data_IF_930398388096
#
_entry.id   IF_930398388096
#
_cell.length_a   1.000
_cell.length_b   1.000
_cell.length_c   1.000
_cell.angle_alpha   90.00
_cell.angle_beta   90.00
_cell.angle_gamma   90.00
#
_symmetry.space_group_name_H-M   'P 1'
#
loop_
_entity.id
_entity.type
_entity.pdbx_description
1 polymer ?
#
# COMPACT_ATOMS: atom_id res chain seq x y z
N UNK A 1 7.21 -40.91 9.56
CA UNK A 1 7.17 -39.80 8.84
C UNK A 1 8.09 -38.12 9.37
N UNK A 2 8.77 -38.01 8.33
CA UNK A 2 8.80 -36.27 8.83
C UNK A 2 8.24 -35.38 8.19
N UNK A 3 7.59 -34.64 9.87
CA UNK A 3 6.79 -33.83 9.75
C UNK A 3 7.25 -32.66 8.26
N UNK A 4 6.12 -32.32 7.49
CA UNK A 4 6.73 -31.24 6.78
C UNK A 4 7.04 -29.98 7.72
N UNK A 5 8.61 -29.11 7.20
CA UNK A 5 8.50 -28.14 8.40
C UNK A 5 7.67 -26.86 7.66
N UNK A 6 6.58 -26.72 8.43
CA UNK A 6 5.38 -25.40 8.25
C UNK A 6 6.73 -24.28 8.18
N UNK A 7 6.86 -23.63 7.42
CA UNK A 7 7.65 -22.21 7.83
C UNK A 7 7.07 -21.17 7.66
N UNK A 8 5.47 -21.30 7.50
CA UNK A 8 4.33 -19.89 7.14
C UNK A 8 4.31 -19.25 8.11
N UNK A 9 4.68 -19.42 9.40
CA UNK A 9 4.64 -18.49 10.36
C UNK A 9 5.91 -17.73 10.97
N UNK A 10 7.11 -18.34 10.41
CA UNK A 10 8.74 -17.51 10.70
C UNK A 10 8.64 -16.51 8.91
N UNK A 11 8.58 -17.22 8.23
CA UNK A 11 8.18 -16.69 6.96
C UNK A 11 6.95 -15.43 6.28
N UNK A 12 6.15 -15.50 7.11
CA UNK A 12 5.38 -14.22 7.30
C UNK A 12 6.19 -13.47 8.04
N UNK A 13 6.29 -13.39 9.38
CA UNK A 13 7.33 -12.57 10.10
C UNK A 13 8.57 -11.83 9.14
N UNK A 14 9.20 -12.75 8.55
CA UNK A 14 10.39 -12.18 8.10
C UNK A 14 10.04 -11.21 6.83
N UNK A 15 8.67 -11.49 6.32
CA UNK A 15 8.27 -11.03 4.93
C UNK A 15 7.42 -9.23 5.87
N UNK A 16 6.79 -9.54 6.72
CA UNK A 16 6.16 -8.48 7.36
C UNK A 16 7.20 -7.46 7.94
N UNK A 17 8.39 -8.04 8.12
CA UNK A 17 9.20 -7.03 8.58
C UNK A 17 10.34 -6.32 7.68
N UNK A 18 9.97 -7.17 6.01
CA UNK A 18 10.72 -6.68 5.27
C UNK A 18 10.36 -5.52 4.39
N UNK A 19 8.70 -5.50 4.21
CA UNK A 19 8.14 -5.24 3.09
C UNK A 19 7.87 -2.97 4.03
N UNK A 20 8.34 -2.82 4.85
CA UNK A 20 8.60 -1.24 4.71
C UNK A 20 9.54 -0.87 4.16
N UNK A 21 10.64 -1.78 3.75
CA UNK A 21 11.63 -1.46 3.01
C UNK A 21 12.14 -1.44 1.86
N UNK A 22 11.40 -3.02 0.81
CA UNK A 22 11.26 -3.67 -0.16
C UNK A 22 9.87 -2.89 -1.11
N UNK A 23 9.21 -2.62 0.04
CA UNK A 23 7.81 -2.08 -1.25
C UNK A 23 7.75 -0.38 -1.04
N UNK A 24 7.43 -0.30 -2.06
CA UNK A 24 7.46 0.90 -2.70
C UNK A 24 6.36 1.99 -1.83
N UNK A 25 5.14 0.50 -1.75
CA UNK A 25 3.57 0.69 -0.60
C UNK A 25 4.23 0.89 0.91
N UNK A 26 5.73 0.34 1.44
CA UNK A 26 5.80 -0.08 2.74
C UNK A 26 5.30 0.86 3.89
N UNK A 27 4.99 1.90 3.42
CA UNK A 27 4.61 2.21 4.84
C UNK A 27 3.31 1.99 5.19
N UNK A 28 2.27 2.03 3.65
CA UNK A 28 1.31 1.43 4.34
C UNK A 28 0.57 -0.30 4.66
N UNK A 29 1.74 -0.58 4.24
CA UNK A 29 1.90 -2.18 4.85
C UNK A 29 2.50 -1.98 6.34
N UNK A 30 2.96 -0.59 6.87
CA UNK A 30 3.42 -0.63 8.24
C UNK A 30 3.23 0.47 9.12
N UNK A 31 1.67 0.11 8.88
CA UNK A 31 0.49 1.35 9.66
C UNK A 31 0.03 0.12 11.33
N UNK A 32 -0.28 1.70 11.93
CA UNK A 32 -0.90 1.35 13.24
C UNK A 32 -2.24 0.68 12.69
N UNK A 33 -2.85 0.69 12.45
CA UNK A 33 -3.99 -0.15 11.94
C UNK A 33 -4.07 -1.59 11.74
N UNK A 34 -2.74 -2.20 11.32
CA UNK A 34 -2.59 -3.36 11.37
C UNK A 34 -2.68 -4.58 12.62
N UNK A 35 -3.07 -3.75 13.88
CA UNK A 35 -3.14 -4.24 14.76
C UNK A 35 -4.79 -4.21 15.33
N UNK A 36 -5.24 -3.37 14.75
CA UNK A 36 -6.77 -2.70 15.25
C UNK A 36 -7.86 -3.48 14.80
N UNK A 37 -7.10 -4.36 13.84
CA UNK A 37 -8.59 -5.64 12.96
C UNK A 37 -8.51 -6.64 13.37
N UNK A 38 -9.43 -7.63 13.42
CA UNK A 38 -8.76 -9.04 14.44
C UNK A 38 -9.67 -10.12 13.03
N UNK A 39 -8.91 -11.19 13.06
CA UNK A 39 -9.11 -12.07 12.40
C UNK A 39 -10.38 -13.05 12.63
N UNK A 40 -11.97 -13.16 11.87
CA UNK A 40 -12.44 -14.37 12.13
C UNK A 40 -12.56 -15.19 11.47
N UNK A 41 -11.56 -16.01 11.08
CA UNK A 41 -11.17 -17.41 10.46
C UNK A 41 -9.95 -17.17 9.70
N UNK A 42 -9.61 -17.49 8.59
CA UNK A 42 -8.37 -17.53 7.91
C UNK A 42 -8.53 -16.68 6.55
N UNK A 43 -9.92 -15.97 6.11
CA UNK A 43 -9.90 -15.13 5.03
C UNK A 43 -10.77 -14.15 5.64
N UNK A 44 -11.24 -13.69 6.53
CA UNK A 44 -12.38 -12.53 7.23
C UNK A 44 -11.47 -11.84 7.82
N UNK A 45 -11.65 -10.29 7.87
CA UNK A 45 -11.23 -9.37 8.78
C UNK A 45 -12.19 -8.93 9.57
N UNK A 46 -12.56 -8.03 11.01
CA UNK A 46 -13.32 -7.16 11.56
C UNK A 46 -12.63 -6.09 11.74
N UNK A 47 -12.96 -5.41 10.82
CA UNK A 47 -13.01 -3.48 12.12
C UNK A 47 -13.32 -3.26 12.95
N UNK A 48 -13.77 -2.54 14.16
CA UNK A 48 -13.81 -1.65 14.92
C UNK A 48 -14.42 -0.68 14.46
N UNK A 49 -15.69 -0.44 14.27
CA UNK A 49 -15.91 1.09 14.60
C UNK A 49 -16.84 1.95 15.66
N UNK A 50 -15.96 2.37 16.20
CA UNK A 50 -17.22 3.32 17.28
C UNK A 50 -17.43 4.51 16.68
N UNK A 51 -18.94 4.86 17.07
CA UNK A 51 -19.58 6.05 16.37
C UNK A 51 -19.78 6.64 17.98
N UNK A 52 -19.81 8.32 18.65
CA UNK A 52 -19.95 8.77 20.01
C UNK A 52 -21.12 10.40 19.23
N UNK A 53 -21.39 10.82 19.87
CA UNK A 53 -22.06 11.71 19.81
C UNK A 53 -21.00 13.08 20.24
N UNK A 54 -21.89 14.30 20.06
CA UNK A 54 -21.32 15.61 20.45
C UNK A 54 -21.22 15.56 21.47
N UNK A 55 -20.66 17.07 22.58
CA UNK A 55 -21.17 17.39 23.65
C UNK A 55 -22.29 18.10 23.75
N UNK A 56 -23.02 18.49 24.55
CA UNK A 56 -24.55 18.89 24.72
C UNK A 56 -23.73 20.17 25.72
N UNK A 57 -25.22 21.48 26.08
CA UNK A 57 -24.83 22.29 26.46
C UNK A 57 -25.33 21.74 28.01
N UNK A 58 -24.77 22.29 29.12
CA UNK A 58 -25.16 22.12 30.23
C UNK A 58 -25.06 23.76 30.99
N UNK A 59 -26.43 23.20 32.03
CA UNK A 59 -26.49 24.49 33.20
C UNK A 59 -26.49 24.11 34.27
N UNK A 60 -25.72 25.33 35.22
CA UNK A 60 -25.69 24.72 36.55
C UNK A 60 -26.83 24.61 37.37
N UNK A 61 -27.95 25.01 37.24
CA UNK A 61 -29.20 24.71 38.19
C UNK A 61 -30.13 23.38 38.10
N UNK A 62 -29.39 22.44 37.14
CA UNK A 62 -30.14 21.01 36.95
C UNK A 62 -28.82 19.94 36.40
N UNK A 63 -29.03 18.70 36.81
CA UNK A 63 -28.55 17.46 36.82
C UNK A 63 -28.99 17.00 35.51
N UNK A 64 -28.63 16.72 34.27
CA UNK A 64 -29.69 15.46 33.41
C UNK A 64 -29.29 14.52 33.68
N UNK A 65 -30.16 13.21 33.38
CA UNK A 65 -28.88 12.15 33.54
C UNK A 65 -28.42 11.62 32.20
N UNK A 66 -27.34 11.09 32.17
CA UNK A 66 -26.58 10.47 31.39
C UNK A 66 -27.15 9.78 30.88
N UNK A 67 -27.18 10.23 29.40
CA UNK A 67 -26.98 8.51 28.34
C UNK A 67 -26.40 8.09 27.50
N UNK A 68 -26.41 7.12 27.13
CA UNK A 68 -25.52 5.99 26.61
C UNK A 68 -25.43 6.57 25.23
N UNK A 69 -24.15 7.42 24.55
CA UNK A 69 -24.37 7.97 23.23
C UNK A 69 -22.99 7.74 22.68
N UNK A 70 -22.02 6.28 22.88
CA UNK A 70 -21.43 5.72 21.85
C UNK A 70 -22.46 4.25 21.62
N UNK A 71 -22.05 3.99 20.10
CA UNK A 71 -21.94 2.63 19.51
C UNK A 71 -21.02 2.17 18.98
N UNK A 72 -21.07 0.49 18.78
CA UNK A 72 -19.90 0.05 18.58
C UNK A 72 -20.18 -1.17 17.74
N UNK A 73 -19.66 -1.03 16.41
CA UNK A 73 -20.21 -1.86 15.61
C UNK A 73 -18.63 -2.33 14.28
N UNK A 74 -18.98 -4.09 14.29
CA UNK A 74 -17.62 -4.34 13.62
C UNK A 74 -18.70 -4.48 12.19
N UNK A 75 -17.20 -4.22 11.15
CA UNK A 75 -17.53 -4.11 9.34
C UNK A 75 -16.61 -5.37 9.45
N UNK A 76 -17.29 -6.64 9.11
CA UNK A 76 -16.48 -7.72 7.98
C UNK A 76 -15.96 -7.13 6.72
N UNK A 77 -15.01 -8.15 6.74
CA UNK A 77 -14.01 -7.29 5.32
C UNK A 77 -13.59 -9.21 5.01
N UNK A 78 -13.81 -9.37 3.62
CA UNK A 78 -13.08 -11.21 2.98
C UNK A 78 -12.13 -10.18 2.09
N UNK A 79 -11.25 -10.95 2.52
CA UNK A 79 -10.02 -11.01 1.78
C UNK A 79 -10.15 -11.65 0.40
N UNK A 80 -9.85 -11.26 -0.78
CA UNK A 80 -10.53 -11.49 -1.90
C UNK A 80 -9.12 -12.49 -2.71
N UNK A 81 -8.44 -11.41 -2.32
CA UNK A 81 -7.05 -11.72 -3.34
C UNK A 81 -6.55 -12.91 -2.97
N UNK A 82 -6.52 -14.09 -3.33
CA UNK A 82 -5.85 -15.61 -2.84
C UNK A 82 -4.78 -16.07 -4.04
N UNK A 83 -3.21 -15.62 -3.65
CA UNK A 83 -2.16 -16.04 -4.27
C UNK A 83 -1.10 -17.37 -4.19
N UNK A 84 -1.02 -18.46 -5.06
CA UNK A 84 -0.25 -18.92 -4.71
C UNK A 84 0.78 -19.40 -5.48
N UNK A 85 2.19 -19.95 -5.17
CA UNK A 85 2.87 -19.97 -6.05
C UNK A 85 3.67 -21.14 -5.66
N UNK A 86 4.08 -21.82 -6.65
CA UNK A 86 4.77 -23.52 -6.85
C UNK A 86 6.01 -23.76 -7.97
N UNK A 87 6.71 -24.23 -7.29
CA UNK A 87 8.14 -24.66 -8.17
C UNK A 87 9.16 -26.17 -7.94
N UNK A 88 9.60 -26.43 -8.88
CA UNK A 88 9.98 -27.91 -8.73
C UNK A 88 11.65 -27.89 -9.43
N UNK A 89 12.29 -28.17 -8.32
CA UNK A 89 13.69 -28.19 -8.35
C UNK A 89 14.36 -29.58 -8.59
N UNK A 90 15.23 -29.76 -9.26
CA UNK A 90 15.50 -31.26 -9.55
C UNK A 90 17.00 -31.04 -8.91
N UNK A 91 17.82 -31.81 -8.11
CA UNK A 91 18.67 -32.19 -7.20
C UNK A 91 19.95 -31.97 -8.22
N UNK A 92 19.74 -32.54 -9.40
CA UNK A 92 20.94 -32.76 -10.58
C UNK A 92 21.11 -31.28 -11.22
N UNK A 93 19.93 -30.31 -10.89
CA UNK A 93 20.05 -28.86 -11.61
C UNK A 93 20.88 -27.84 -10.74
N UNK A 94 20.67 -28.03 -9.16
CA UNK A 94 21.11 -27.56 -8.02
C UNK A 94 23.06 -27.62 -8.41
N UNK A 95 23.36 -29.12 -8.20
CA UNK A 95 24.90 -29.83 -8.76
C UNK A 95 25.14 -28.55 -9.74
N UNK A 96 24.57 -28.99 -10.79
CA UNK A 96 24.91 -28.52 -12.78
C UNK A 96 25.38 -26.90 -12.86
N UNK A 97 24.15 -25.86 -11.71
CA UNK A 97 24.64 -24.88 -11.51
C UNK A 97 25.69 -24.24 -10.88
N UNK A 98 25.91 -25.25 -9.81
CA UNK A 98 26.83 -24.60 -8.92
C UNK A 98 26.18 -24.14 -7.73
N UNK A 99 24.88 -24.45 -7.64
CA UNK A 99 23.66 -23.93 -6.52
C UNK A 99 23.33 -22.39 -6.53
N UNK A 100 23.32 -22.03 -7.94
CA UNK A 100 22.62 -21.00 -8.38
C UNK A 100 21.29 -21.65 -8.71
N UNK A 101 20.78 -22.22 -8.84
CA UNK A 101 19.40 -22.47 -9.38
C UNK A 101 18.96 -23.38 -7.79
N UNK A 102 19.76 -22.76 -6.20
CA UNK A 102 18.82 -23.55 -5.14
C UNK A 102 17.58 -22.52 -5.09
N UNK A 103 16.96 -23.43 -4.60
CA UNK A 103 15.69 -22.88 -4.04
C UNK A 103 15.38 -21.40 -3.12
N UNK A 104 16.34 -21.47 -2.60
CA UNK A 104 16.84 -20.04 -1.59
C UNK A 104 16.71 -19.00 -2.95
N UNK A 105 17.83 -19.05 -4.01
CA UNK A 105 17.62 -17.92 -4.95
C UNK A 105 16.56 -18.09 -5.51
N UNK A 106 16.15 -18.67 -6.24
CA UNK A 106 14.88 -18.56 -6.58
C UNK A 106 13.88 -18.49 -5.77
N UNK A 107 13.62 -18.35 -5.19
CA UNK A 107 12.82 -18.34 -3.61
C UNK A 107 12.55 -16.34 -3.39
N UNK A 108 13.92 -15.78 -3.42
CA UNK A 108 14.81 -14.71 -3.25
C UNK A 108 14.14 -13.52 -4.32
N UNK A 109 14.48 -14.07 -5.96
CA UNK A 109 14.53 -13.45 -7.08
C UNK A 109 12.37 -13.38 -7.65
N UNK A 110 11.91 -14.46 -7.27
CA UNK A 110 10.71 -14.56 -7.24
C UNK A 110 9.83 -13.57 -6.31
N UNK A 111 10.33 -13.31 -5.16
CA UNK A 111 9.99 -12.24 -4.14
C UNK A 111 10.55 -10.73 -4.66
N UNK A 112 11.64 -10.85 -5.03
CA UNK A 112 12.08 -9.27 -5.85
C UNK A 112 11.37 -8.98 -6.82
N UNK A 113 10.70 -9.65 -7.56
CA UNK A 113 11.04 -9.29 -9.40
C UNK A 113 9.10 -9.49 -9.50
N UNK A 114 8.52 -10.52 -8.82
CA UNK A 114 7.09 -10.74 -9.15
C UNK A 114 6.29 -10.56 -7.93
N UNK A 115 6.55 -11.30 -6.69
CA UNK A 115 5.83 -10.73 -5.54
C UNK A 115 5.63 -9.38 -5.21
N UNK A 116 6.71 -8.65 -5.26
CA UNK A 116 6.62 -7.37 -4.47
C UNK A 116 6.52 -6.11 -5.49
N UNK A 117 6.44 -6.45 -6.86
CA UNK A 117 5.82 -5.40 -7.38
C UNK A 117 4.30 -6.17 -8.11
N UNK A 118 4.02 -7.14 -7.35
CA UNK A 118 2.54 -7.11 -7.70
C UNK A 118 1.96 -6.57 -6.25
N UNK A 119 2.25 -7.21 -5.13
CA UNK A 119 1.98 -5.88 -4.13
C UNK A 119 1.97 -4.87 -4.06
N UNK A 120 2.95 -3.84 -4.93
CA UNK A 120 2.83 -2.63 -5.40
C UNK A 120 1.33 -2.41 -6.26
N UNK A 121 1.03 -3.05 -6.84
CA UNK A 121 0.49 -2.80 -8.01
C UNK A 121 -1.13 -3.15 -7.46
N UNK A 122 -0.78 -4.48 -6.99
CA UNK A 122 -2.41 -4.85 -6.47
C UNK A 122 -2.73 -3.55 -5.59
N UNK A 123 -1.79 -2.85 -3.97
CA UNK A 123 -1.90 -1.85 -3.48
C UNK A 123 -2.59 -0.93 -3.79
N UNK A 124 -2.09 -0.13 -4.76
CA UNK A 124 -2.60 1.38 -5.25
C UNK A 124 -4.08 1.06 -6.46
N UNK A 125 -4.03 -0.13 -7.19
CA UNK A 125 -5.17 -0.41 -7.87
C UNK A 125 -6.84 -0.71 -6.94
N UNK A 126 -6.37 -1.31 -6.04
CA UNK A 126 -7.55 -2.06 -4.89
C UNK A 126 -7.68 -0.42 -4.29
N UNK A 127 -6.87 0.25 -3.49
CA UNK A 127 -7.28 1.83 -3.28
C UNK A 127 -7.89 2.53 -3.84
N UNK A 128 -7.40 2.73 -5.43
CA UNK A 128 -8.28 3.65 -6.77
C UNK A 128 -9.99 2.92 -6.36
N UNK A 129 -9.95 2.01 -6.37
CA UNK A 129 -11.16 0.89 -6.76
C UNK A 129 -11.91 1.49 -5.57
N UNK A 130 -11.90 0.83 -4.49
CA UNK A 130 -12.73 0.76 -3.16
C UNK A 130 -12.57 2.71 -2.96
N UNK A 131 -11.71 3.17 -3.29
CA UNK A 131 -11.99 4.80 -3.27
C UNK A 131 -13.46 5.74 -4.21
N UNK A 132 -13.17 5.15 -5.49
CA UNK A 132 -13.83 5.64 -6.18
C UNK A 132 -15.39 4.47 -5.98
N UNK A 133 -15.34 3.61 -6.03
CA UNK A 133 -16.75 2.81 -5.97
C UNK A 133 -17.16 3.77 -4.21
N UNK A 134 -16.40 4.27 -3.46
CA UNK A 134 -17.44 5.48 -2.78
C UNK A 134 -17.55 6.56 -2.82
N UNK A 135 -17.38 6.73 -4.13
CA UNK A 135 -18.40 8.30 -5.11
C UNK A 135 -17.29 8.93 -5.30
N UNK A 136 -16.15 8.76 -4.92
CA UNK A 136 -14.69 9.44 -5.21
C UNK A 136 -14.87 10.00 -6.39
N UNK A 137 -13.85 11.31 -6.77
CA UNK A 137 -13.79 11.67 -8.32
C UNK A 137 -12.02 11.44 -8.24
N UNK A 138 -11.25 11.34 -9.25
CA UNK A 138 -9.76 11.79 -9.44
C UNK A 138 -10.04 12.74 -10.13
N UNK A 139 -9.04 13.48 -9.74
CA UNK A 139 -8.26 15.02 -10.45
C UNK A 139 -8.39 14.19 -11.84
N UNK A 140 -8.39 14.82 -13.21
CA UNK A 140 -8.04 14.39 -14.12
C UNK A 140 -6.81 15.69 -15.36
N UNK A 141 -6.46 16.30 -13.87
CA UNK A 141 -5.65 17.92 -14.40
C UNK A 141 -4.40 17.26 -15.00
N UNK A 142 -3.88 18.28 -16.90
CA UNK A 142 -2.78 17.69 -17.07
C UNK A 142 -1.75 18.23 -16.33
N UNK A 143 -0.76 17.66 -15.77
CA UNK A 143 0.05 18.35 -15.09
C UNK A 143 1.55 18.63 -15.72
N UNK A 144 1.70 20.48 -15.39
CA UNK A 144 2.85 21.13 -16.06
C UNK A 144 3.46 21.47 -14.91
N UNK A 145 4.63 22.03 -15.24
CA UNK A 145 5.66 22.78 -14.31
C UNK A 145 5.15 24.39 -13.52
N UNK A 146 3.91 24.42 -14.16
CA UNK A 146 3.09 25.40 -13.81
C UNK A 146 1.94 25.50 -12.87
N UNK A 147 1.49 24.61 -12.97
CA UNK A 147 0.37 24.10 -12.66
C UNK A 147 0.81 23.14 -11.07
N UNK A 148 1.56 21.97 -11.11
CA UNK A 148 1.45 21.01 -10.32
C UNK A 148 1.69 21.70 -8.93
N UNK A 149 2.22 22.43 -8.33
CA UNK A 149 2.29 23.06 -6.86
C UNK A 149 0.69 23.38 -6.75
N UNK A 150 0.22 23.92 -7.10
CA UNK A 150 -1.30 24.62 -7.88
C UNK A 150 -2.59 23.24 -7.03
N UNK A 151 -2.16 21.98 -7.77
CA UNK A 151 -2.85 20.97 -7.51
C UNK A 151 -2.44 20.18 -6.27
N UNK A 152 -1.30 20.08 -6.22
CA UNK A 152 -1.22 19.42 -4.90
C UNK A 152 -1.82 20.00 -3.74
N UNK A 153 -1.24 21.88 -3.73
CA UNK A 153 -2.31 22.78 -2.72
C UNK A 153 -3.82 22.83 -2.23
N UNK A 154 -4.17 22.12 -4.11
CA UNK A 154 -5.90 21.54 -3.58
C UNK A 154 -5.81 20.37 -2.96
N UNK A 155 -5.16 19.18 -3.24
CA UNK A 155 -5.22 18.15 -2.92
C UNK A 155 -5.31 17.98 -1.18
N UNK A 156 -4.42 19.22 -0.72
CA UNK A 156 -3.69 19.26 0.65
C UNK A 156 -4.90 20.27 1.24
N UNK A 157 -5.40 20.79 0.73
CA UNK A 157 -6.75 21.67 1.08
C UNK A 157 -7.64 21.23 1.54
N UNK A 158 -8.38 19.92 0.71
CA UNK A 158 -9.45 18.96 0.63
C UNK A 158 -9.26 18.11 1.82
N UNK A 159 -7.81 17.55 2.36
CA UNK A 159 -7.26 16.87 3.05
C UNK A 159 -7.56 17.33 4.68
N UNK A 160 -7.53 18.62 4.52
CA UNK A 160 -7.15 19.67 5.84
C UNK A 160 -8.71 19.78 6.06
N UNK A 161 -9.99 20.44 5.24
CA UNK A 161 -10.94 20.82 5.20
C UNK A 161 -11.74 19.42 5.88
N UNK A 162 -11.42 18.27 5.53
CA UNK A 162 -12.00 17.25 5.84
C UNK A 162 -11.05 16.51 7.21
N UNK A 163 -10.48 17.50 7.90
CA UNK A 163 -10.11 17.30 9.41
C UNK A 163 -8.74 15.82 9.29
N UNK A 164 -8.38 15.92 7.92
CA UNK A 164 -7.02 14.73 8.07
C UNK A 164 -5.99 15.59 8.58
N UNK A 165 -5.55 14.55 9.44
CA UNK A 165 -4.14 15.20 9.83
C UNK A 165 -2.77 15.38 8.87
N UNK A 166 -2.72 16.48 8.85
CA UNK A 166 -1.38 17.47 8.22
C UNK A 166 0.01 16.69 8.10
N UNK A 167 -0.17 16.16 9.36
CA UNK A 167 1.54 15.63 9.85
C UNK A 167 0.96 13.72 9.48
N UNK A 168 2.27 13.46 8.49
CA UNK A 168 1.81 12.09 8.27
C UNK A 168 1.29 11.63 7.00
N UNK A 169 1.04 12.50 6.02
CA UNK A 169 0.72 12.46 4.49
C UNK A 169 1.86 12.09 4.03
N UNK A 170 1.39 11.30 2.92
CA UNK A 170 2.67 10.66 2.05
C UNK A 170 2.02 10.78 0.84
N UNK A 171 2.82 11.46 -0.37
CA UNK A 171 2.66 11.57 -1.61
C UNK A 171 3.46 10.87 -2.51
N UNK A 172 2.63 9.79 -3.11
CA UNK A 172 3.79 8.95 -4.27
C UNK A 172 2.82 9.37 -5.51
N UNK A 173 4.10 9.41 -6.07
CA UNK A 173 4.14 10.25 -7.77
C UNK A 173 5.25 9.03 -8.69
N UNK A 174 4.86 9.55 -9.58
CA UNK A 174 5.48 8.87 -10.93
C UNK A 174 7.08 9.72 -11.05
N UNK A 175 8.24 9.29 -11.68
CA UNK A 175 9.16 9.71 -11.80
C UNK A 175 9.31 10.97 -12.53
N UNK A 176 8.05 10.98 -13.56
CA UNK A 176 7.95 12.55 -14.50
C UNK A 176 7.75 13.85 -13.60
N UNK A 177 6.50 12.88 -12.79
CA UNK A 177 5.82 14.18 -11.67
C UNK A 177 6.58 14.64 -10.61
N UNK A 178 7.83 13.91 -10.35
CA UNK A 178 8.92 14.04 -9.03
C UNK A 178 9.78 14.88 -9.86
N UNK A 179 10.10 14.72 -11.35
CA UNK A 179 11.28 15.70 -11.63
C UNK A 179 10.30 16.91 -12.31
N UNK A 180 8.88 17.05 -12.39
CA UNK A 180 8.40 18.41 -12.65
C UNK A 180 7.91 19.12 -11.32
N UNK A 181 8.05 18.53 -10.23
CA UNK A 181 7.59 19.06 -9.17
C UNK A 181 9.63 19.95 -8.27
N UNK A 182 10.42 18.92 -8.60
CA UNK A 182 11.55 19.83 -8.80
C UNK A 182 11.72 20.70 -9.57
N UNK A 183 11.32 20.72 -10.56
CA UNK A 183 11.55 21.99 -11.81
C UNK A 183 10.46 23.08 -11.06
N UNK A 184 9.40 22.70 -10.75
CA UNK A 184 8.49 23.75 -10.21
C UNK A 184 8.94 24.67 -9.12
N UNK A 185 9.38 23.64 -8.11
CA UNK A 185 10.19 24.35 -6.87
C UNK A 185 12.02 25.30 -7.14
N UNK A 186 12.42 24.39 -8.22
CA UNK A 186 13.47 25.44 -8.66
C UNK A 186 13.20 26.82 -9.23
N UNK A 187 12.27 27.00 -10.24
CA UNK A 187 11.50 28.41 -10.54
C UNK A 187 11.18 29.23 -9.51
N UNK A 188 9.83 28.70 -8.57
CA UNK A 188 10.29 29.35 -6.94
C UNK A 188 11.12 29.83 -6.52
N UNK A 189 12.09 29.28 -6.22
CA UNK A 189 13.15 29.60 -5.77
C UNK A 189 14.55 30.13 -6.22
N UNK A 190 14.37 30.13 -7.99
CA UNK A 190 15.42 31.36 -8.67
C UNK A 190 14.29 32.82 -8.64
N UNK A 191 13.16 32.83 -8.50
CA UNK A 191 12.24 33.96 -7.92
C UNK A 191 13.01 34.47 -6.98
N UNK A 192 13.10 33.72 -5.80
CA UNK A 192 13.14 34.12 -4.20
C UNK A 192 14.72 34.61 -4.39
N UNK A 193 15.43 34.24 -4.89
CA UNK A 193 17.03 34.15 -4.84
C UNK A 193 17.44 35.74 -5.57
N UNK A 194 16.56 36.31 -6.57
CA UNK A 194 16.32 37.55 -7.00
C UNK A 194 16.20 38.40 -5.94
N UNK A 195 15.39 38.02 -5.35
CA UNK A 195 14.85 39.17 -3.87
C UNK A 195 16.11 38.60 -2.89
N UNK A 196 17.35 38.11 -2.85
CA UNK A 196 18.46 38.28 -2.09
C UNK A 196 18.44 36.92 -0.27
N UNK A 197 18.66 35.81 -1.30
CA UNK A 197 19.00 34.92 -0.21
C UNK A 197 19.85 33.27 -0.82
N UNK A 198 21.21 32.59 -0.65
CA UNK A 198 21.93 32.23 -0.97
C UNK A 198 21.67 31.14 -0.17
N UNK A 199 21.72 29.85 -1.30
CA UNK A 199 22.36 28.63 -0.77
C UNK A 199 21.78 27.70 -1.48
N UNK A 200 22.53 26.61 -2.57
CA UNK A 200 21.44 25.56 -3.60
C UNK A 200 21.63 24.12 -2.82
N UNK A 201 20.84 23.94 -1.77
CA UNK A 201 20.45 22.75 -1.63
C UNK A 201 19.24 21.98 -2.33
N UNK A 202 19.95 20.69 -3.03
CA UNK A 202 19.28 20.11 -3.87
C UNK A 202 18.84 19.06 -3.45
N UNK A 203 18.20 18.77 -1.95
CA UNK A 203 17.28 17.35 -1.66
C UNK A 203 16.38 18.55 -0.52
N UNK A 204 15.11 18.31 -0.85
CA UNK A 204 14.30 18.77 -0.20
C UNK A 204 13.41 17.90 -0.70
N UNK A 205 13.20 15.98 -0.13
CA UNK A 205 12.49 15.25 -0.06
C UNK A 205 10.60 15.61 0.09
N UNK A 206 10.92 16.52 0.55
CA UNK A 206 9.25 16.95 1.70
C UNK A 206 8.84 17.99 0.96
N UNK A 207 7.66 18.91 0.68
CA UNK A 207 6.71 19.87 0.72
C UNK A 207 5.55 19.90 2.15
N UNK A 208 5.83 20.74 2.63
CA UNK A 208 5.31 21.19 3.78
C UNK A 208 4.79 19.81 4.74
N UNK A 209 5.93 19.70 5.24
CA UNK A 209 5.95 18.51 5.80
C UNK A 209 5.33 17.13 4.89
N UNK A 210 5.08 17.19 4.27
CA UNK A 210 4.84 15.82 3.39
C UNK A 210 5.55 15.23 3.14
N UNK A 211 6.01 13.59 3.29
CA UNK A 211 6.96 12.85 2.47
C UNK A 211 6.29 12.55 1.11
N UNK A 212 7.32 12.86 0.22
CA UNK A 212 7.47 12.45 -1.40
C UNK A 212 8.04 11.35 -1.66
N UNK A 213 7.06 10.13 -2.14
CA UNK A 213 7.63 9.22 -2.61
C UNK A 213 7.59 8.73 -4.33
N UNK A 214 9.02 8.58 -4.51
CA UNK A 214 8.87 8.20 -6.18
C UNK A 214 8.31 6.54 -6.15
N UNK A 215 7.85 6.56 -7.15
CA UNK A 215 7.28 4.82 -7.75
C UNK A 215 7.26 4.64 -9.27
N UNK A 216 8.22 3.94 -9.48
CA UNK A 216 7.87 3.60 -10.92
C UNK A 216 6.51 3.67 -11.78
N UNK A 217 6.34 3.92 -13.02
CA UNK A 217 5.29 4.31 -13.67
C UNK A 217 4.56 3.31 -14.04
N UNK A 218 5.01 1.86 -14.12
CA UNK A 218 4.31 0.88 -14.57
C UNK A 218 3.68 -0.17 -13.02
N UNK A 219 4.13 0.42 -12.05
CA UNK A 219 3.37 0.39 -10.62
C UNK A 219 2.15 1.14 -9.81
N UNK A 220 2.23 2.19 -10.93
CA UNK A 220 1.22 2.98 -10.61
C UNK A 220 -0.01 3.37 -11.54
N UNK A 221 -0.20 2.34 -11.88
CA UNK A 221 -2.15 2.18 -12.41
C UNK A 221 -2.73 2.24 -11.96
N UNK A 222 -4.30 2.57 -12.75
CA UNK A 222 -5.75 2.18 -11.96
C UNK A 222 -6.28 0.57 -12.15
N UNK A 223 -5.77 0.17 -12.82
CA UNK A 223 -6.53 -1.64 -13.22
C UNK A 223 -5.24 -2.75 -13.57
N UNK A 224 -4.75 -3.66 -12.78
CA UNK A 224 -4.01 -4.56 -13.50
C UNK A 224 -4.76 -5.93 -14.12
N UNK A 225 -4.19 -6.83 -14.23
CA UNK A 225 -4.36 -8.15 -14.58
C UNK A 225 -3.51 -9.14 -13.88
N UNK A 226 -3.91 -9.83 -12.98
CA UNK A 226 -3.30 -10.56 -11.90
C UNK A 226 -3.44 -12.37 -12.67
N UNK A 227 -3.55 -12.62 -13.63
CA UNK A 227 -3.80 -14.26 -13.77
C UNK A 227 -2.51 -14.65 -13.94
N UNK A 228 -1.60 -14.00 -14.45
CA UNK A 228 0.18 -14.44 -14.08
C UNK A 228 0.56 -13.83 -14.09
N UNK A 229 1.36 -13.82 -12.90
CA UNK A 229 2.14 -12.20 -12.10
C UNK A 229 1.31 -10.94 -12.41
N UNK A 230 1.92 -9.88 -12.35
CA UNK A 230 1.20 -8.69 -13.10
C UNK A 230 1.69 -7.85 -13.98
N UNK A 231 0.35 -7.27 -14.66
CA UNK A 231 0.42 -6.62 -16.03
C UNK A 231 -0.63 -5.90 -16.04
N UNK A 232 -0.55 -4.35 -16.74
CA UNK A 232 -1.28 -3.69 -16.71
C UNK A 232 -3.08 -4.32 -17.51
N UNK A 233 -3.57 -3.54 -16.62
CA UNK A 233 -5.11 -4.21 -17.00
C UNK A 233 -5.61 -3.36 -18.32
N UNK A 234 -7.02 -3.75 -18.97
CA UNK A 234 -7.93 -3.17 -20.04
C UNK A 234 -8.32 -2.21 -19.30
N UNK A 235 -7.95 -0.95 -20.14
CA UNK A 235 -8.65 0.29 -20.01
C UNK A 235 -7.65 1.30 -18.60
N UNK A 236 -6.42 0.29 -18.36
CA UNK A 236 -5.12 1.16 -17.22
C UNK A 236 -5.54 2.24 -17.37
N UNK A 237 -5.39 3.46 -16.38
CA UNK A 237 -4.87 4.90 -16.56
C UNK A 237 -4.42 5.01 -15.67
N UNK A 238 -2.98 5.94 -16.38
CA UNK A 238 -1.79 6.28 -15.28
C UNK A 238 -2.41 6.79 -14.14
N UNK A 239 -1.91 6.66 -12.53
CA UNK A 239 -2.07 7.45 -11.79
C UNK A 239 -0.89 7.96 -11.82
N UNK A 240 -0.85 9.83 -11.84
CA UNK A 240 0.32 10.19 -11.64
C UNK A 240 0.53 10.65 -10.41
N UNK A 241 0.01 11.06 -9.30
CA UNK A 241 0.03 11.42 -7.88
C UNK A 241 -1.15 10.37 -7.45
N UNK A 242 -0.47 10.44 -5.87
CA UNK A 242 -1.99 9.71 -5.18
C UNK A 242 -1.26 9.94 -4.06
N UNK A 243 -2.22 10.91 -3.27
CA UNK A 243 -1.84 11.61 -1.80
C UNK A 243 -2.85 10.48 -0.45
N UNK A 244 -2.13 10.08 0.38
CA UNK A 244 -2.54 9.07 0.66
C UNK A 244 -2.43 9.34 2.72
N UNK A 245 -3.00 9.35 3.46
CA UNK A 245 -2.43 9.50 5.05
C UNK A 245 -3.10 7.53 5.37
N UNK A 246 -1.62 7.08 5.89
CA UNK A 246 -1.53 6.03 6.28
C UNK A 246 -2.41 5.27 7.33
N UNK A 247 -3.10 5.97 7.91
CA UNK A 247 -4.03 5.91 9.10
C UNK A 247 -5.63 5.60 7.97
N UNK A 248 -5.35 5.81 7.11
CA UNK A 248 -6.93 5.49 6.36
C UNK A 248 -6.84 4.14 5.74
N UNK A 249 -5.64 3.55 5.21
CA UNK A 249 -5.34 2.30 4.63
C UNK A 249 -5.20 1.00 5.81
N UNK A 250 -5.40 0.12 5.57
CA UNK A 250 -5.09 -1.45 5.79
C UNK A 250 -5.13 -2.51 4.99
N UNK A 251 -3.80 -3.24 5.36
CA UNK A 251 -2.88 -4.27 4.30
C UNK A 251 -3.19 -5.72 5.00
N UNK A 252 -4.24 -6.32 5.21
CA UNK A 252 -3.74 -7.44 5.70
C UNK A 252 -3.43 -8.54 5.02
N UNK A 253 -2.04 -9.36 5.65
CA UNK A 253 -1.90 -10.09 4.74
C UNK A 253 -1.35 -11.95 5.68
N UNK A 254 -2.24 -12.79 5.11
CA UNK A 254 -1.90 -14.36 5.83
C UNK A 254 -1.73 -15.34 5.10
N UNK A 255 -0.50 -15.73 5.72
CA UNK A 255 -0.02 -16.98 5.16
C UNK A 255 -0.41 -18.46 5.65
N UNK A 256 -1.17 -19.11 4.32
CA UNK A 256 -1.80 -20.46 5.14
C UNK A 256 -0.84 -21.24 5.13
N UNK A 257 -0.01 -21.70 3.91
CA UNK A 257 1.22 -22.49 3.38
C UNK A 257 2.48 -21.80 3.03
N UNK A 258 3.93 -22.19 3.27
CA UNK A 258 4.60 -22.28 2.84
C UNK A 258 5.66 -23.39 3.22
N UNK A 259 5.77 -24.37 2.54
CA UNK A 259 6.16 -25.72 2.82
C UNK A 259 7.34 -26.03 1.99
N UNK A 260 8.18 -26.48 1.62
CA UNK A 260 9.55 -27.06 1.07
C UNK A 260 9.28 -28.73 1.56
N UNK A 261 9.27 -29.71 0.72
CA UNK A 261 9.09 -31.01 -0.14
C UNK A 261 10.34 -31.60 0.15
N UNK A 262 11.12 -32.41 0.44
CA UNK A 262 12.10 -33.23 -0.01
C UNK A 262 11.90 -34.46 -0.65
N UNK A 263 12.94 -34.59 -2.01
CA UNK A 263 12.82 -35.19 -3.28
C UNK A 263 11.99 -36.93 -2.73
N UNK A 264 11.31 -37.17 -3.21
CA UNK A 264 10.37 -38.48 -2.98
C UNK A 264 9.73 -39.04 -3.95
N UNK A 265 9.25 -40.25 -4.25
CA UNK A 265 8.43 -40.66 -5.38
C UNK A 265 7.26 -39.68 -5.92
N UNK A 266 6.67 -39.27 -4.82
CA UNK A 266 5.40 -38.33 -5.36
C UNK A 266 5.88 -37.19 -5.97
N UNK A 267 6.62 -36.63 -5.65
CA UNK A 267 7.86 -35.59 -6.33
C UNK A 267 8.62 -36.01 -7.41
N UNK A 268 8.78 -37.28 -7.88
CA UNK A 268 10.12 -37.81 -8.67
C UNK A 268 11.17 -37.15 -8.47
N UNK A 269 11.79 -37.54 -7.30
CA UNK A 269 12.87 -36.95 -6.70
C UNK A 269 13.47 -35.83 -6.77
N UNK A 270 12.25 -34.71 -7.61
CA UNK A 270 12.81 -33.15 -7.12
C UNK A 270 12.08 -32.71 -5.68
N UNK A 271 12.62 -31.56 -5.84
CA UNK A 271 12.11 -30.44 -4.29
C UNK A 271 11.13 -29.95 -4.87
N UNK A 272 9.78 -29.59 -4.21
CA UNK A 272 8.92 -29.41 -4.38
C UNK A 272 8.69 -27.73 -3.08
N UNK A 273 8.41 -26.41 -3.78
CA UNK A 273 8.34 -25.38 -3.11
C UNK A 273 6.55 -25.26 -3.23
N UNK A 274 6.36 -25.02 -2.04
CA UNK A 274 4.80 -24.35 -2.19
C UNK A 274 4.25 -23.18 -1.49
N UNK A 275 4.24 -21.65 -1.79
CA UNK A 275 3.11 -21.07 -1.33
C UNK A 275 2.05 -20.14 -1.34
N UNK A 276 1.19 -20.76 -0.46
CA UNK A 276 -0.25 -19.47 -0.21
C UNK A 276 -0.50 -18.91 0.63
N UNK A 277 -0.81 -17.45 -0.10
CA UNK A 277 -1.50 -16.54 1.21
C UNK A 277 -2.68 -16.11 0.63
N UNK A 278 -3.41 -15.16 1.46
CA UNK A 278 -4.67 -14.32 1.25
C UNK A 278 -3.78 -13.41 1.57
N UNK A 279 -4.23 -12.56 0.54
CA UNK A 279 -4.01 -10.97 0.85
C UNK A 279 -4.65 -9.94 0.79
N UNK A 280 -5.21 -8.73 1.28
CA UNK A 280 -5.95 -7.63 0.11
C UNK A 280 -5.43 -6.32 0.76
N UNK A 281 -6.49 -5.44 0.35
CA UNK A 281 -5.98 -3.60 1.11
C UNK A 281 -7.33 -3.26 0.90
N UNK A 282 -7.50 -2.84 2.28
CA UNK A 282 -9.11 -1.93 2.41
C UNK A 282 -8.66 -0.59 2.77
N UNK A 283 -10.01 0.70 2.39
CA UNK A 283 -9.67 1.85 2.82
C UNK A 283 -10.78 1.41 3.61
N UNK A 284 -10.15 2.51 4.88
CA UNK A 284 -11.36 2.72 6.22
C UNK A 284 -12.73 3.56 5.66
N UNK A 285 -13.75 3.11 5.25
CA UNK A 285 -14.70 3.91 4.34
C UNK A 285 -15.12 5.14 5.32
N UNK A 286 -15.24 5.41 6.53
CA UNK A 286 -15.20 6.70 7.49
C UNK A 286 -14.09 8.26 7.17
N UNK A 287 -12.80 7.18 6.69
CA UNK A 287 -11.77 8.37 5.80
C UNK A 287 -11.08 8.40 4.70
N UNK A 288 -12.03 7.80 4.21
CA UNK A 288 -11.86 7.82 2.52
C UNK A 288 -11.33 9.25 1.95
N UNK A 289 -11.66 10.15 2.75
CA UNK A 289 -11.26 11.64 2.72
C UNK A 289 -9.57 12.12 2.49
N UNK A 290 -9.25 10.97 3.39
CA UNK A 290 -7.43 10.86 3.69
C UNK A 290 -7.18 10.01 2.73
N UNK A 291 -7.38 9.94 1.65
CA UNK A 291 -6.99 9.78 0.02
C UNK A 291 -7.62 10.18 -0.80
N UNK A 292 -6.33 10.70 -2.12
CA UNK A 292 -6.74 11.72 -3.26
C UNK A 292 -5.88 11.07 -4.49
N UNK A 293 -6.37 11.43 -5.52
CA UNK A 293 -5.35 11.15 -7.00
C UNK A 293 -5.33 11.94 -7.50
N UNK A 294 -4.15 11.96 -8.98
CA UNK A 294 -4.77 12.71 -10.00
C UNK A 294 -4.13 11.42 -10.99
N UNK A 295 -4.90 11.32 -11.87
CA UNK A 295 -5.08 9.94 -13.13
C UNK A 295 -4.68 10.56 -14.20
N UNK A 296 -4.74 9.85 -15.32
CA UNK A 296 -4.75 10.12 -16.82
C UNK A 296 -6.27 10.94 -17.47
N UNK A 297 -6.75 11.50 -17.85
CA UNK A 297 -7.50 11.79 -18.02
C UNK A 297 -8.44 10.62 -19.05
#
# INVERSE_FOLDING_TARGET
MAQPLEYAKEYSQALAQAYPYVLHFGELYATENNGRYRWTGSKTIEIPTISTTGRVDSNRDTITAAQRNYDNAWEPKVLTNQRKWSTLVHPADIDQTSYVASIGNITKVYNEEQKFPEMDAYCISKIYADWTALGNTADTTVLTTANILEVFDSLMEKMTEARVPAVGRILYVTPGVDTLIKNAKEIQRTVNIKDGGTSLNRQTTDIDSVKIVKVPSNLMKTVYDFTTGWKAGAGAKQIFMSLVHPSAVITPVSYQFATLDEPRAVTEGKYLYFEESFEDVFILNKKADAVQFVVEA
#
